data_IF_305518148060
#
_entry.id   IF_305518148060
#
_cell.length_a   1.000
_cell.length_b   1.000
_cell.length_c   1.000
_cell.angle_alpha   90.00
_cell.angle_beta   90.00
_cell.angle_gamma   90.00
#
_symmetry.space_group_name_H-M   'P 1'
#
loop_
_entity.id
_entity.type
_entity.pdbx_description
1 polymer ?
#
# COMPACT_ATOMS: atom_id res chain seq x y z
N UNK A 1 -8.78 -9.58 6.19
CA UNK A 1 -8.70 -10.08 5.12
C UNK A 1 -7.17 -9.06 4.45
N UNK A 2 -6.46 -9.72 4.03
CA UNK A 2 -5.22 -8.75 3.24
C UNK A 2 -5.17 -9.37 2.10
N UNK A 3 -4.96 -8.61 1.15
CA UNK A 3 -4.57 -8.99 -0.25
C UNK A 3 -3.20 -8.50 -0.64
N UNK A 4 -2.40 -9.05 -0.74
CA UNK A 4 -0.99 -8.75 -1.44
C UNK A 4 -0.48 -8.64 -2.59
N UNK A 5 -0.59 -7.34 -3.48
CA UNK A 5 -0.62 -7.07 -4.84
C UNK A 5 1.21 -6.93 -4.80
N UNK A 6 2.09 -7.85 -5.73
CA UNK A 6 3.48 -7.63 -6.05
C UNK A 6 3.41 -6.61 -7.40
N UNK A 7 5.14 -6.38 -7.05
CA UNK A 7 5.24 -5.85 -8.35
C UNK A 7 5.21 -6.09 -9.58
N UNK A 8 5.12 -5.01 -10.56
CA UNK A 8 4.65 -5.27 -11.85
C UNK A 8 5.63 -4.82 -12.89
N UNK A 9 5.62 -4.72 -14.04
CA UNK A 9 5.98 -3.75 -14.95
C UNK A 9 4.94 -2.93 -15.23
N UNK A 10 5.90 -2.19 -16.23
CA UNK A 10 5.00 -0.07 -17.07
C UNK A 10 3.73 -1.36 -18.30
N UNK A 11 4.27 -1.87 -18.86
CA UNK A 11 4.28 -2.73 -20.38
C UNK A 11 4.66 -3.78 -20.44
N UNK A 12 4.22 -5.20 -19.96
CA UNK A 12 4.43 -5.93 -20.31
C UNK A 12 2.85 -7.87 -20.75
N UNK A 13 3.14 -8.33 -21.61
CA UNK A 13 1.37 -8.94 -21.76
C UNK A 13 2.25 -10.51 -21.29
N UNK A 14 3.30 -10.52 -20.79
CA UNK A 14 3.90 -11.67 -20.28
C UNK A 14 3.23 -12.46 -18.98
N UNK A 15 2.61 -13.57 -18.29
CA UNK A 15 2.29 -13.84 -17.38
C UNK A 15 3.55 -13.85 -16.11
N UNK A 16 3.20 -13.18 -15.00
CA UNK A 16 4.08 -13.57 -13.72
C UNK A 16 4.61 -14.76 -13.92
N UNK A 17 6.17 -14.86 -13.06
CA UNK A 17 6.05 -16.28 -12.73
C UNK A 17 5.49 -16.21 -11.14
N UNK A 18 4.94 -17.06 -10.39
CA UNK A 18 4.16 -16.83 -9.56
C UNK A 18 5.51 -17.06 -8.36
N UNK A 19 6.46 -17.61 -7.81
CA UNK A 19 7.60 -17.55 -7.36
C UNK A 19 8.13 -16.23 -6.92
N UNK A 20 8.60 -15.49 -8.01
CA UNK A 20 8.94 -14.61 -7.92
C UNK A 20 8.21 -13.26 -7.70
N UNK A 21 6.84 -13.28 -7.84
CA UNK A 21 5.70 -12.24 -7.46
C UNK A 21 5.77 -12.14 -6.05
N UNK A 22 5.49 -13.97 -5.62
CA UNK A 22 5.30 -13.75 -4.01
C UNK A 22 6.33 -13.49 -3.37
N UNK A 23 7.79 -13.92 -4.00
CA UNK A 23 8.57 -13.33 -3.14
C UNK A 23 9.15 -11.70 -2.76
N UNK A 24 8.64 -10.89 -3.72
CA UNK A 24 8.68 -9.68 -3.41
C UNK A 24 8.13 -8.81 -2.11
N UNK A 25 6.50 -9.49 -1.39
CA UNK A 25 6.10 -9.33 -0.91
C UNK A 25 5.53 -10.52 0.43
N UNK A 26 6.45 -11.40 0.10
CA UNK A 26 6.13 -12.73 0.91
C UNK A 26 6.98 -12.42 2.54
N UNK A 27 8.03 -12.03 2.43
CA UNK A 27 8.18 -11.58 3.98
C UNK A 27 7.31 -10.87 4.71
N UNK A 28 6.87 -9.49 4.13
CA UNK A 28 5.63 -9.05 4.96
C UNK A 28 4.25 -9.72 4.96
N UNK A 29 4.45 -10.39 3.73
CA UNK A 29 3.05 -11.86 4.16
C UNK A 29 3.17 -12.44 5.49
N UNK A 30 4.30 -12.95 5.89
CA UNK A 30 4.64 -13.73 6.98
C UNK A 30 4.48 -13.24 8.00
N UNK A 31 4.61 -12.12 8.15
CA UNK A 31 5.09 -11.25 9.18
C UNK A 31 2.92 -10.72 9.86
N UNK A 32 2.26 -10.74 8.95
CA UNK A 32 1.16 -9.98 8.66
C UNK A 32 0.50 -11.29 9.71
N UNK A 33 0.44 -12.33 8.76
CA UNK A 33 -0.10 -13.85 9.70
C UNK A 33 0.06 -13.89 10.55
N UNK A 34 1.82 -13.44 11.31
CA UNK A 34 1.72 -14.40 12.61
C UNK A 34 1.26 -12.91 13.40
N UNK A 35 1.07 -11.53 13.25
CA UNK A 35 0.57 -10.60 13.63
C UNK A 35 -0.21 -10.82 14.18
N UNK A 36 -1.59 -11.15 13.41
CA UNK A 36 -2.84 -11.19 13.36
C UNK A 36 -3.31 -12.45 13.70
N UNK A 37 -2.57 -14.07 13.91
CA UNK A 37 -2.70 -15.75 14.14
C UNK A 37 -3.94 -15.54 15.25
N UNK A 38 -4.33 -14.82 15.80
CA UNK A 38 -5.35 -14.77 16.91
C UNK A 38 -6.49 -14.23 16.53
N UNK A 39 -6.72 -13.42 15.57
CA UNK A 39 -7.73 -12.64 15.11
C UNK A 39 -8.19 -13.06 13.84
N UNK A 40 -7.62 -14.37 13.24
CA UNK A 40 -8.65 -14.89 12.19
C UNK A 40 -8.03 -13.94 10.99
N UNK A 41 -6.41 -13.23 10.92
CA UNK A 41 -6.72 -12.48 9.75
C UNK A 41 -6.28 -13.99 8.53
N UNK A 42 -6.53 -13.51 7.71
CA UNK A 42 -5.83 -14.28 6.22
C UNK A 42 -5.29 -13.67 5.62
N UNK A 43 -3.95 -13.38 4.83
CA UNK A 43 -3.44 -13.21 4.16
C UNK A 43 -3.21 -13.87 2.81
N UNK A 44 -3.68 -13.29 1.26
CA UNK A 44 -3.74 -13.90 0.27
C UNK A 44 -2.22 -13.20 -1.10
N UNK A 45 -1.75 -13.59 -1.54
CA UNK A 45 -1.12 -12.91 -2.90
C UNK A 45 -1.91 -12.60 -3.91
N UNK A 46 -2.10 -11.98 -4.87
CA UNK A 46 -2.65 -11.63 -5.80
C UNK A 46 -1.79 -12.14 -7.18
N UNK A 47 -2.06 -13.03 -7.41
CA UNK A 47 -1.72 -13.24 -9.20
C UNK A 47 -2.11 -12.78 -10.04
N UNK A 48 -1.37 -12.15 -10.75
CA UNK A 48 -1.82 -11.51 -11.98
C UNK A 48 -2.13 -11.63 -13.20
N UNK A 49 -3.24 -11.75 -14.17
CA UNK A 49 -2.85 -12.10 -15.44
C UNK A 49 -1.76 -12.06 -16.67
N UNK A 50 -1.82 -10.41 -16.39
CA UNK A 50 -0.12 -9.75 -16.96
C UNK A 50 0.78 -10.08 -15.62
N UNK A 51 2.19 -9.21 -16.12
CA UNK A 51 3.26 -8.32 -15.54
C UNK A 51 2.76 -7.01 -15.50
N UNK A 52 2.26 -6.45 -16.86
CA UNK A 52 2.26 -5.08 -17.05
C UNK A 52 0.83 -4.38 -16.74
N UNK A 53 1.28 -2.92 -16.03
CA UNK A 53 -0.25 -2.50 -16.07
C UNK A 53 -0.65 -1.74 -17.85
N UNK A 54 0.20 -2.23 -18.65
CA UNK A 54 -0.57 -2.08 -20.19
C UNK A 54 -1.44 -0.32 -20.33
N UNK A 55 -0.73 0.58 -19.64
CA UNK A 55 -1.32 1.75 -20.41
C UNK A 55 -3.16 1.60 -20.17
N UNK A 56 -3.89 2.16 -20.45
CA UNK A 56 -5.40 2.43 -20.31
C UNK A 56 -5.83 0.79 -19.79
N UNK A 57 -5.49 0.04 -19.96
CA UNK A 57 -6.15 -1.15 -19.81
C UNK A 57 -5.87 -1.28 -18.02
N UNK A 58 -4.69 -1.15 -17.50
CA UNK A 58 -4.68 -1.16 -16.11
C UNK A 58 -5.04 -2.56 -15.21
N UNK A 59 -4.42 -3.20 -16.04
CA UNK A 59 -4.43 -5.16 -16.03
C UNK A 59 -4.29 -4.97 -14.27
N UNK A 60 -3.27 -4.39 -13.91
CA UNK A 60 -2.86 -5.02 -12.60
C UNK A 60 -4.02 -4.08 -11.35
N UNK A 61 -4.68 -3.11 -11.55
CA UNK A 61 -6.08 -3.04 -11.01
C UNK A 61 -7.27 -3.61 -10.66
N UNK A 62 -7.58 -3.93 -12.20
CA UNK A 62 -8.51 -5.27 -12.73
C UNK A 62 -8.57 -6.45 -12.14
N UNK A 63 -7.38 -7.09 -11.92
CA UNK A 63 -6.90 -8.06 -11.00
C UNK A 63 -7.02 -8.12 -9.60
N UNK A 64 -6.30 -6.57 -9.02
CA UNK A 64 -6.72 -6.33 -7.72
C UNK A 64 -8.54 -6.29 -7.20
N UNK A 65 -9.14 -5.82 -8.19
CA UNK A 65 -10.51 -5.35 -8.03
C UNK A 65 -11.35 -6.93 -7.97
N UNK A 66 -10.72 -7.76 -9.00
CA UNK A 66 -11.35 -9.25 -9.14
C UNK A 66 -10.81 -10.07 -8.00
N UNK A 67 -9.95 -9.90 -7.43
CA UNK A 67 -9.14 -10.04 -6.43
C UNK A 67 -10.09 -9.64 -4.79
N UNK A 68 -10.58 -8.73 -5.06
CA UNK A 68 -11.65 -8.17 -3.27
C UNK A 68 -13.13 -8.63 -4.07
N UNK A 69 -13.60 -9.14 -5.12
CA UNK A 69 -14.71 -9.35 -5.70
C UNK A 69 -14.58 -11.24 -5.07
N UNK A 70 -13.35 -12.32 -5.40
CA UNK A 70 -13.28 -13.53 -5.24
C UNK A 70 -13.12 -13.31 -3.44
N UNK A 71 -12.40 -12.48 -2.51
CA UNK A 71 -13.08 -11.91 -1.03
C UNK A 71 -13.98 -12.27 -0.77
N UNK A 72 -15.56 -11.49 -1.74
CA UNK A 72 -16.32 -11.33 -1.08
C UNK A 72 -17.26 -12.82 -1.57
N UNK A 73 -16.95 -13.29 -2.22
CA UNK A 73 -17.97 -14.38 -3.07
C UNK A 73 -17.52 -15.83 -2.25
N UNK A 74 -16.03 -15.77 -1.58
CA UNK A 74 -15.77 -17.05 -0.61
C UNK A 74 -15.99 -16.76 0.90
N UNK A 75 -15.84 -15.16 1.31
CA UNK A 75 -15.87 -14.73 3.32
C UNK A 75 -16.74 -14.28 3.33
N UNK A 76 -17.72 -13.53 2.54
CA UNK A 76 -18.90 -12.67 2.87
C UNK A 76 -18.41 -11.35 2.65
N UNK A 77 -18.94 -10.86 3.78
CA UNK A 77 -18.64 -9.42 4.03
C UNK A 77 -17.90 -9.04 4.91
N UNK A 78 -16.36 -9.25 4.15
CA UNK A 78 -15.13 -8.90 5.43
C UNK A 78 -14.37 -8.32 5.03
N UNK A 79 -13.96 -6.99 6.11
CA UNK A 79 -13.08 -5.74 5.36
C UNK A 79 -11.26 -6.55 5.29
N UNK A 80 -11.46 -5.46 4.03
CA UNK A 80 -10.26 -5.73 2.83
C UNK A 80 -9.19 -4.96 3.01
N UNK A 81 -8.08 -5.00 3.42
CA UNK A 81 -6.51 -3.95 3.02
C UNK A 81 -6.03 -4.71 2.25
N UNK A 82 -5.69 -3.74 1.01
CA UNK A 82 -4.95 -3.91 0.40
C UNK A 82 -3.90 -3.37 0.43
N UNK A 83 -2.77 -4.04 0.09
CA UNK A 83 -1.11 -3.85 0.30
C UNK A 83 -0.06 -4.03 -0.47
N UNK A 84 -0.01 -2.69 -1.46
CA UNK A 84 1.07 -2.63 -2.36
C UNK A 84 2.16 -2.62 -2.72
N UNK A 85 3.27 -3.14 -3.33
CA UNK A 85 4.77 -2.38 -3.86
C UNK A 85 4.89 -2.02 -5.13
N UNK A 86 5.48 -1.09 -5.23
CA UNK A 86 5.85 -0.55 -6.68
C UNK A 86 4.93 -0.12 -7.44
N UNK A 87 4.62 -0.88 -8.67
CA UNK A 87 2.84 -1.12 -9.09
C UNK A 87 1.72 -1.80 -9.00
N UNK A 88 2.40 -2.66 -7.61
CA UNK A 88 0.59 -3.41 -7.07
C UNK A 88 0.54 -2.23 -6.01
N UNK A 89 1.64 -0.94 -5.52
CA UNK A 89 0.91 -0.60 -5.18
C UNK A 89 0.30 0.47 -6.06
N UNK A 90 0.87 0.99 -6.76
CA UNK A 90 -0.45 1.91 -7.81
C UNK A 90 -1.69 0.96 -8.09
N UNK A 91 -1.87 -0.28 -7.81
CA UNK A 91 -2.96 -0.99 -8.00
C UNK A 91 -3.97 -1.01 -7.06
N UNK A 92 -3.28 -1.10 -6.07
CA UNK A 92 -3.90 -0.99 -4.36
C UNK A 92 -4.24 0.45 -4.58
N UNK A 93 -4.09 1.69 -4.63
CA UNK A 93 -4.36 3.43 -5.09
C UNK A 93 -5.39 3.08 -5.52
N UNK A 94 -5.37 2.14 -6.82
CA UNK A 94 -6.69 2.22 -8.12
C UNK A 94 -7.77 1.71 -7.63
N UNK A 95 -7.54 0.27 -7.01
CA UNK A 95 -8.96 -0.71 -6.59
C UNK A 95 -9.26 -0.79 -5.29
N UNK A 96 -9.04 0.84 -4.73
CA UNK A 96 -9.36 1.05 -3.54
C UNK A 96 -11.00 1.61 -3.24
N UNK A 97 -11.65 2.30 -4.43
CA UNK A 97 -12.82 1.94 -4.93
C UNK A 97 -14.31 0.69 -4.28
N UNK A 98 -13.61 -0.40 -4.17
CA UNK A 98 -14.01 -1.56 -4.21
C UNK A 98 -15.12 -1.73 -2.89
N UNK A 99 -15.95 -2.15 -2.74
CA UNK A 99 -16.78 -1.79 -1.71
C UNK A 99 -16.17 -2.27 -0.45
N UNK A 100 -15.46 -3.40 -0.75
CA UNK A 100 -15.13 -4.57 0.30
C UNK A 100 -13.61 -3.99 1.21
N UNK A 101 -12.99 -2.79 0.20
CA UNK A 101 -12.05 -2.43 0.67
C UNK A 101 -12.08 -1.51 1.61
N UNK A 102 -11.16 -1.59 3.02
CA UNK A 102 -11.63 -0.61 4.37
C UNK A 102 -10.06 0.35 3.89
N UNK A 103 -9.31 -0.07 3.93
CA UNK A 103 -7.89 0.48 3.57
C UNK A 103 -7.05 -0.06 2.92
N UNK A 104 -5.58 0.93 2.43
CA UNK A 104 -4.78 0.51 1.76
C UNK A 104 -3.30 0.52 2.26
N UNK A 105 -2.50 0.31 2.10
CA UNK A 105 -0.98 0.01 2.17
C UNK A 105 -0.19 0.40 0.85
N UNK A 106 0.30 1.42 0.82
CA UNK A 106 1.34 1.05 -0.66
C UNK A 106 2.73 2.01 -0.25
N UNK A 107 3.60 0.63 -0.72
CA UNK A 107 4.95 0.87 -0.14
C UNK A 107 5.75 0.99 -2.01
N UNK A 108 6.52 2.37 -1.68
CA UNK A 108 6.87 2.70 -2.93
C UNK A 108 6.68 2.73 -4.20
N UNK A 109 5.29 3.32 -4.03
CA UNK A 109 3.90 3.23 -5.22
C UNK A 109 4.99 3.86 -7.02
N UNK A 110 4.66 2.99 -7.62
CA UNK A 110 4.51 3.23 -8.83
C UNK A 110 4.05 4.61 -9.42
N UNK A 111 4.19 5.66 -9.54
CA UNK A 111 3.08 6.38 -10.36
C UNK A 111 4.10 6.93 -11.69
N UNK A 112 2.88 7.13 -12.70
CA UNK A 112 3.68 7.71 -14.04
C UNK A 112 3.91 9.32 -13.40
N UNK A 113 4.64 9.88 -14.57
CA UNK A 113 4.72 11.23 -14.08
C UNK A 113 3.50 12.23 -14.86
N UNK A 114 3.67 13.25 -14.20
CA UNK A 114 2.62 14.35 -14.37
C UNK A 114 3.00 15.10 -15.12
N UNK A 115 2.66 14.74 -16.63
CA UNK A 115 3.00 15.57 -17.77
C UNK A 115 1.79 16.31 -18.02
N UNK A 116 1.64 17.65 -18.83
CA UNK A 116 0.32 18.52 -19.29
C UNK A 116 -0.37 17.58 -19.36
N UNK A 117 -0.07 16.73 -20.31
CA UNK A 117 -0.96 16.08 -21.22
C UNK A 117 -1.58 14.61 -20.68
N UNK A 118 -1.40 14.32 -19.69
CA UNK A 118 -1.50 12.92 -18.67
C UNK A 118 -2.51 13.66 -17.64
N UNK A 119 -3.36 12.94 -17.42
CA UNK A 119 -4.56 13.45 -16.22
C UNK A 119 -3.75 12.60 -15.19
N UNK A 120 -3.68 13.55 -13.99
CA UNK A 120 -2.65 12.78 -12.68
C UNK A 120 -3.44 11.84 -11.95
N UNK A 121 -3.18 10.91 -11.43
CA UNK A 121 -3.54 9.28 -10.67
C UNK A 121 -5.09 10.46 -9.81
N UNK A 122 -5.97 9.24 -10.09
CA UNK A 122 -7.17 9.93 -9.71
C UNK A 122 -6.97 8.96 -8.30
N UNK A 123 -7.65 10.12 -7.14
CA UNK A 123 -7.52 10.31 -5.44
C UNK A 123 -9.47 9.85 -5.21
N UNK A 124 -10.81 10.23 -6.25
CA UNK A 124 -11.54 9.82 -5.70
C UNK A 124 -12.12 8.80 -4.81
N UNK A 125 -11.60 7.58 -5.36
CA UNK A 125 -11.67 5.93 -4.39
C UNK A 125 -11.37 5.80 -3.51
N UNK A 126 -9.92 7.00 -3.19
CA UNK A 126 -9.58 6.48 -1.91
C UNK A 126 -10.75 7.58 -0.62
N UNK A 127 -11.87 7.93 -1.21
CA UNK A 127 -12.88 8.58 0.10
C UNK A 127 -13.22 7.41 0.90
N UNK A 128 -13.21 7.90 2.24
CA UNK A 128 -13.56 7.10 3.35
C UNK A 128 -12.35 5.72 3.68
N UNK A 129 -11.18 5.63 3.04
CA UNK A 129 -10.84 4.75 3.05
C UNK A 129 -9.42 5.01 3.83
N UNK A 130 -8.78 4.50 4.73
CA UNK A 130 -7.88 4.59 5.70
C UNK A 130 -6.66 4.15 4.57
N UNK A 131 -5.42 5.26 4.15
CA UNK A 131 -4.52 4.95 3.48
C UNK A 131 -3.21 5.08 3.95
N UNK A 132 -2.05 4.36 3.91
CA UNK A 132 -0.68 4.75 4.43
C UNK A 132 -0.13 4.22 3.43
N UNK A 133 0.64 5.74 3.10
CA UNK A 133 1.67 5.41 1.90
C UNK A 133 3.06 5.73 2.45
N UNK A 134 3.95 4.54 1.77
CA UNK A 134 5.77 4.85 2.22
C UNK A 134 6.57 4.90 1.43
N UNK A 135 7.39 5.36 1.45
CA UNK A 135 8.30 5.64 0.12
C UNK A 135 9.79 6.26 0.76
N UNK A 136 10.96 5.44 -0.31
CA UNK A 136 12.30 6.07 0.37
C UNK A 136 12.55 7.43 -0.29
N UNK A 137 13.65 8.36 0.49
CA UNK A 137 13.80 9.68 -0.24
C UNK A 137 14.71 9.63 -1.35
N UNK A 138 15.07 8.31 -1.59
CA UNK A 138 16.24 8.31 -2.54
C UNK A 138 15.92 7.16 -3.57
N UNK A 139 14.40 7.27 -3.59
CA UNK A 139 14.11 6.46 -4.78
C UNK A 139 14.54 7.48 -6.44
N UNK A 140 15.11 6.33 -6.98
CA UNK A 140 16.04 6.37 -8.16
C UNK A 140 14.94 5.66 -9.20
N UNK A 141 13.78 5.37 -8.82
CA UNK A 141 12.90 4.50 -10.06
C UNK A 141 11.35 4.93 -10.02
N UNK A 142 11.33 5.76 -9.07
CA UNK A 142 9.99 6.50 -8.79
C UNK A 142 9.61 8.04 -8.13
N UNK A 143 9.85 8.91 -8.69
CA UNK A 143 10.28 9.96 -7.96
C UNK A 143 9.27 9.99 -6.50
N UNK A 144 9.86 10.25 -5.16
CA UNK A 144 8.76 10.05 -3.84
C UNK A 144 8.14 11.28 -4.21
N UNK A 145 8.19 12.50 -4.66
CA UNK A 145 7.37 13.77 -5.11
C UNK A 145 5.99 13.48 -5.65
N UNK A 146 5.86 12.42 -6.42
CA UNK A 146 4.89 12.39 -6.90
C UNK A 146 3.41 11.35 -5.90
N UNK A 147 4.27 10.59 -4.84
CA UNK A 147 2.96 9.79 -3.77
C UNK A 147 3.15 10.72 -3.09
N UNK A 148 3.82 12.09 -2.93
CA UNK A 148 3.24 13.13 -1.80
C UNK A 148 2.30 13.73 -2.18
N UNK A 149 2.66 14.21 -3.71
CA UNK A 149 1.63 15.11 -4.84
C UNK A 149 -0.25 14.18 -4.82
N UNK A 150 -0.07 12.89 -4.75
CA UNK A 150 -1.06 12.21 -4.65
C UNK A 150 -1.64 12.01 -2.84
N UNK A 151 -0.90 11.92 -1.95
CA UNK A 151 -1.55 12.26 -1.03
C UNK A 151 -1.93 13.37 -0.80
N UNK A 152 -1.74 14.53 -1.19
CA UNK A 152 -1.45 15.79 -0.36
C UNK A 152 -3.09 16.18 -1.71
N UNK A 153 -3.25 15.73 -2.98
CA UNK A 153 -4.68 15.66 -3.13
C UNK A 153 -5.95 14.88 -2.35
N UNK A 154 -5.38 13.47 -1.90
CA UNK A 154 -6.45 13.22 -1.53
C UNK A 154 -6.74 13.56 -0.03
N UNK A 155 -5.86 14.17 0.48
CA UNK A 155 -5.80 13.84 1.61
C UNK A 155 -6.83 15.51 2.37
N UNK A 156 -7.30 16.19 0.87
CA UNK A 156 -8.33 17.22 0.81
C UNK A 156 -9.55 16.89 1.02
N UNK A 157 -9.51 15.72 0.80
CA UNK A 157 -11.32 15.14 0.96
C UNK A 157 -11.10 13.87 1.96
N UNK A 158 -10.37 13.15 2.42
CA UNK A 158 -10.12 12.50 2.81
C UNK A 158 -9.01 12.15 4.02
N UNK A 159 -9.42 12.59 5.19
CA UNK A 159 -8.60 12.77 6.23
C UNK A 159 -7.65 11.66 6.56
N UNK A 160 -8.07 10.54 6.46
CA UNK A 160 -7.48 9.32 7.01
C UNK A 160 -6.25 8.66 6.36
N UNK A 161 -5.76 10.29 5.73
CA UNK A 161 -4.60 9.44 4.84
C UNK A 161 -3.61 10.17 5.25
N UNK A 162 -1.94 9.30 5.80
CA UNK A 162 -0.92 9.65 6.38
C UNK A 162 -0.06 8.99 4.99
N UNK A 163 1.65 9.74 5.46
CA UNK A 163 2.45 9.20 4.90
C UNK A 163 4.12 9.23 4.78
N UNK A 164 4.84 8.17 4.84
CA UNK A 164 6.03 7.82 5.97
C UNK A 164 7.41 8.14 4.55
N UNK A 165 8.31 8.89 5.16
CA UNK A 165 9.26 9.27 4.32
C UNK A 165 10.36 8.12 5.03
N UNK A 166 11.02 7.39 4.36
CA UNK A 166 12.09 6.55 5.03
C UNK A 166 13.52 7.01 4.17
N UNK A 167 13.82 7.94 5.11
CA UNK A 167 14.86 8.89 4.36
C UNK A 167 16.28 7.80 4.10
N UNK A 168 17.15 8.25 3.22
CA UNK A 168 18.36 7.98 2.63
C UNK A 168 17.80 5.85 2.32
N UNK A 169 16.39 5.29 1.71
CA UNK A 169 16.45 4.38 1.40
C UNK A 169 16.07 4.37 -0.26
N UNK A 170 16.40 3.64 -0.78
CA UNK A 170 15.65 3.80 -2.49
C UNK A 170 14.22 2.52 -2.40
N UNK A 171 14.11 2.68 -3.68
CA UNK A 171 12.81 1.97 -4.12
C UNK A 171 12.17 0.35 -3.43
N UNK A 172 13.40 0.07 -2.92
CA UNK A 172 13.34 -1.07 -2.57
C UNK A 172 13.28 -1.22 -1.40
N UNK A 173 12.96 -0.28 -0.19
CA UNK A 173 12.65 -0.17 1.20
C UNK A 173 14.04 -1.17 2.27
N UNK A 174 14.86 -1.99 1.63
CA UNK A 174 15.70 -2.52 2.08
C UNK A 174 16.47 -2.06 3.28
N UNK A 175 16.66 -0.74 3.49
CA UNK A 175 17.83 -0.49 4.88
C UNK A 175 17.48 -0.54 6.43
N UNK A 176 15.77 0.29 5.87
CA UNK A 176 14.89 -0.02 7.07
C UNK A 176 13.83 -1.15 6.96
N UNK A 177 14.00 -2.25 6.10
CA UNK A 177 12.91 -3.13 6.04
C UNK A 177 11.96 -3.33 6.86
N UNK A 178 13.08 -3.67 8.28
CA UNK A 178 12.11 -4.13 9.89
C UNK A 178 11.49 -3.29 9.95
N UNK A 179 11.54 -1.55 9.72
CA UNK A 179 10.73 -0.45 10.42
C UNK A 179 9.55 -0.39 9.68
N UNK A 180 9.51 -0.49 8.35
CA UNK A 180 8.59 -0.26 7.02
C UNK A 180 7.75 -1.50 7.77
N UNK A 181 7.98 -2.90 7.89
CA UNK A 181 7.23 -3.83 8.50
C UNK A 181 6.68 -3.90 9.62
N UNK A 182 7.29 -3.16 10.45
CA UNK A 182 6.80 -2.80 12.12
C UNK A 182 6.01 -1.64 11.59
N UNK A 183 5.98 -0.50 10.76
CA UNK A 183 4.76 0.28 10.39
C UNK A 183 3.75 -0.17 9.89
N UNK A 184 3.92 -1.02 8.52
CA UNK A 184 2.90 -1.92 8.32
C UNK A 184 1.75 -3.02 8.69
N UNK A 185 2.27 -3.39 9.46
CA UNK A 185 2.08 -4.33 11.07
C UNK A 185 0.95 -3.49 11.45
N UNK A 186 1.49 -2.33 12.30
CA UNK A 186 0.85 -1.25 13.33
C UNK A 186 -0.18 -0.96 11.73
N UNK A 187 -0.01 -0.21 11.07
CA UNK A 187 -1.72 -0.20 10.33
C UNK A 187 -2.41 -0.86 9.98
N UNK A 188 -2.16 -2.30 9.37
CA UNK A 188 -2.84 -3.58 8.66
C UNK A 188 -3.80 -3.39 10.12
N UNK A 189 -2.82 -3.84 11.62
CA UNK A 189 -3.75 -4.11 12.43
C UNK A 189 -4.90 -3.13 13.22
N UNK A 190 -4.25 -2.20 13.03
CA UNK A 190 -5.03 -1.16 13.68
C UNK A 190 -6.43 -0.84 12.67
N UNK A 191 -6.12 -0.48 10.67
CA UNK A 191 -6.82 -0.48 9.88
C UNK A 191 -8.09 -1.90 9.49
N UNK A 192 -7.94 -3.45 9.99
CA UNK A 192 -8.90 -4.32 10.27
C UNK A 192 -9.34 -4.51 10.98
N UNK A 193 -8.68 -4.74 12.55
CA UNK A 193 -9.01 -4.97 13.68
C UNK A 193 -9.26 -4.09 15.40
N UNK A 194 -9.21 -2.45 14.57
CA UNK A 194 -9.32 -1.39 15.79
C UNK A 194 -8.36 -1.33 16.55
N UNK A 195 -7.26 -2.22 16.66
CA UNK A 195 -6.33 -2.33 17.32
C UNK A 195 -5.70 -0.42 17.58
N UNK A 196 -5.55 0.18 18.68
CA UNK A 196 -4.82 1.64 18.62
C UNK A 196 -3.57 1.51 18.02
N UNK A 197 -3.79 2.48 16.73
CA UNK A 197 -2.14 2.70 16.10
C UNK A 197 -1.25 3.50 17.01
N UNK A 198 -0.18 3.03 16.28
CA UNK A 198 1.02 3.57 17.12
C UNK A 198 0.68 5.09 16.92
N UNK A 199 1.78 5.99 18.01
CA UNK A 199 1.96 7.16 18.29
C UNK A 199 1.76 7.96 17.12
N UNK A 200 3.30 7.47 16.37
CA UNK A 200 3.88 8.28 14.93
C UNK A 200 2.60 8.49 13.83
N UNK A 201 1.34 7.20 14.21
CA UNK A 201 0.81 6.60 13.12
C UNK A 201 -0.62 7.34 13.32
N UNK A 202 -0.84 7.50 14.40
CA UNK A 202 -1.80 8.80 15.39
C UNK A 202 -1.61 10.23 14.91
N UNK A 203 -0.48 11.00 15.14
CA UNK A 203 0.07 12.16 14.90
C UNK A 203 0.18 12.64 13.21
N UNK A 204 0.49 11.41 12.65
CA UNK A 204 0.52 11.08 11.20
C UNK A 204 -1.21 11.81 10.18
N UNK A 205 -1.89 10.89 11.15
CA UNK A 205 -3.28 10.73 10.26
C UNK A 205 -3.59 11.98 10.82
N UNK A 206 -3.52 12.35 12.01
CA UNK A 206 -4.30 14.06 12.44
C UNK A 206 -3.76 15.27 12.08
N UNK A 207 -1.93 14.71 11.70
CA UNK A 207 -1.96 16.04 11.45
C UNK A 207 -1.73 16.70 9.87
N UNK A 208 -1.90 17.74 9.56
CA UNK A 208 -2.42 18.49 8.17
C UNK A 208 -0.98 18.46 7.17
N UNK A 209 -1.76 18.51 6.47
CA UNK A 209 -0.40 18.54 5.16
C UNK A 209 0.54 19.59 5.46
N UNK A 210 1.74 20.01 5.29
CA UNK A 210 2.84 18.61 4.82
C UNK A 210 3.04 17.85 5.98
N UNK A 211 2.70 17.92 7.09
CA UNK A 211 3.45 17.18 8.09
C UNK A 211 2.92 16.03 8.06
N UNK A 212 1.65 15.64 8.11
CA UNK A 212 1.38 14.26 8.40
C UNK A 212 1.28 13.54 6.55
N UNK A 213 2.34 13.92 6.01
CA UNK A 213 2.58 13.60 4.57
C UNK A 213 4.29 13.24 4.13
N UNK A 214 4.50 13.71 5.14
CA UNK A 214 6.33 13.88 4.89
C UNK A 214 6.64 13.66 6.28
N UNK A 215 6.19 12.21 7.20
CA UNK A 215 6.27 11.93 8.34
C UNK A 215 8.12 11.15 8.29
N UNK A 216 8.72 11.58 8.97
CA UNK A 216 9.99 10.34 9.07
C UNK A 216 10.03 9.48 9.48
N UNK A 217 10.20 7.83 9.25
CA UNK A 217 10.01 6.55 9.52
C UNK A 217 11.21 6.12 10.48
N UNK A 218 11.44 6.39 11.99
CA UNK A 218 12.63 6.36 12.95
C UNK A 218 13.17 5.24 13.01
N UNK A 219 14.74 4.87 12.67
CA UNK A 219 15.39 4.11 12.90
C UNK A 219 15.07 3.39 14.22
N UNK A 220 14.86 2.09 14.49
CA UNK A 220 13.87 1.14 15.52
C UNK A 220 12.62 1.12 15.77
N UNK A 221 11.72 2.25 15.11
CA UNK A 221 10.28 1.54 14.75
C UNK A 221 9.60 0.11 14.85
N UNK A 222 8.77 0.05 16.04
CA UNK A 222 8.54 -1.68 15.97
C UNK A 222 9.21 -1.91 17.02
N UNK A 223 11.01 -1.76 17.73
CA UNK A 223 11.25 -2.18 18.90
C UNK A 223 10.93 -1.42 20.14
N UNK A 224 10.42 -0.31 20.21
CA UNK A 224 9.39 -0.06 21.31
C UNK A 224 8.15 -0.53 21.35
N UNK A 225 7.35 -0.99 20.87
CA UNK A 225 5.93 -1.01 20.55
C UNK A 225 5.56 -2.77 20.76
N UNK A 226 6.91 -3.50 21.03
CA UNK A 226 7.06 -4.89 22.44
C UNK A 226 7.36 -4.68 23.53
N UNK A 227 6.94 -3.57 24.19
CA UNK A 227 7.33 -3.44 25.48
C UNK A 227 5.41 -2.91 26.09
#
# INVERSE_FOLDING_TARGET
>A
MVLLLPDGDEVSARRPFPLTAAASVGALGRRLVRAGAGEGLVVHVVHYRYRGWNGSEAHLSQDADWAADEVVRRYGDVPVCLVGRSMGGRAALRAAGHSAVNSVLALAPWLPEEDMAVSPEPVRQLGGRRVLIVHGTNDERTDPELSFRLAARAKKANRDICRFEVHSDGHGLHQYRSEVHALAEDFVMGALFGRAFSRPVQDALAAPPPLGLRMPLAAGFGKTLRR
#
